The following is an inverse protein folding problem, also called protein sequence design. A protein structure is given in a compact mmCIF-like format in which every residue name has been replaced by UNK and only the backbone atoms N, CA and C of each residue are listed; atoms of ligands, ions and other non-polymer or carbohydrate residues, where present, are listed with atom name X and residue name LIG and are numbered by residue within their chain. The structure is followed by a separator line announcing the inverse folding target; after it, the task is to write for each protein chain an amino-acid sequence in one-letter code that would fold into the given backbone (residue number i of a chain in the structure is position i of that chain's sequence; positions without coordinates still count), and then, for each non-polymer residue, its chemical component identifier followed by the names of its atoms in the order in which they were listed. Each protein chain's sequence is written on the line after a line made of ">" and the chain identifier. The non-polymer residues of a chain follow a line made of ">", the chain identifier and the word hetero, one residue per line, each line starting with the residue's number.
data_IF_298703888323
#
_entry.id   IF_298703888323
#
_cell.length_a   1.000
_cell.length_b   1.000
_cell.length_c   1.000
_cell.angle_alpha   90.00
_cell.angle_beta   90.00
_cell.angle_gamma   90.00
#
_symmetry.space_group_name_H-M   'P 1'
#
loop_
_entity.id
_entity.type
_entity.pdbx_description
1 polymer ?
#
# COMPACT_ATOMS: atom_id res chain seq x y z
N UNK A 1 -44.59 17.55 47.55
CA UNK A 1 -43.18 17.99 47.49
C UNK A 1 -42.36 17.36 45.89
N UNK A 2 -42.31 17.64 45.02
CA UNK A 2 -41.41 16.81 43.85
C UNK A 2 -40.64 17.36 43.71
N UNK A 3 -39.73 16.36 43.30
CA UNK A 3 -38.33 15.80 42.89
C UNK A 3 -38.06 15.48 41.82
N UNK A 4 -38.31 15.22 40.62
CA UNK A 4 -37.87 14.63 39.69
C UNK A 4 -36.52 14.93 38.87
N UNK A 5 -35.59 14.30 39.57
CA UNK A 5 -34.57 14.34 39.04
C UNK A 5 -33.99 13.67 37.78
N UNK A 6 -34.28 14.99 36.80
CA UNK A 6 -33.67 14.60 35.34
C UNK A 6 -31.91 14.46 35.47
N UNK A 7 -31.79 13.07 35.42
CA UNK A 7 -30.27 13.34 35.09
C UNK A 7 -29.30 13.25 33.85
N UNK A 8 -29.81 14.82 33.28
CA UNK A 8 -28.40 15.24 32.34
C UNK A 8 -28.21 14.04 31.25
N UNK A 9 -28.83 14.57 30.20
CA UNK A 9 -28.66 14.19 28.80
C UNK A 9 -27.20 13.93 28.63
N UNK A 10 -26.28 13.26 28.42
CA UNK A 10 -25.13 12.79 27.87
C UNK A 10 -24.96 13.76 26.91
N UNK A 11 -24.27 15.09 27.34
CA UNK A 11 -23.60 15.87 26.33
C UNK A 11 -23.18 15.20 24.84
N UNK A 12 -24.17 14.72 23.78
CA UNK A 12 -23.90 15.22 22.29
C UNK A 12 -23.46 16.57 22.19
N UNK A 13 -22.63 16.91 22.62
CA UNK A 13 -22.05 18.07 22.06
C UNK A 13 -20.25 17.66 22.08
N UNK A 14 -20.28 16.88 20.85
CA UNK A 14 -18.52 16.57 20.54
C UNK A 14 -19.19 17.09 18.65
N UNK A 15 -19.80 18.07 18.74
CA UNK A 15 -19.57 19.04 17.58
C UNK A 15 -18.52 18.15 16.58
N UNK A 16 -19.31 17.79 15.28
CA UNK A 16 -18.80 17.21 14.05
C UNK A 16 -17.94 18.79 13.49
N UNK A 17 -16.83 18.66 13.08
CA UNK A 17 -15.96 19.63 12.75
C UNK A 17 -15.99 18.81 11.08
N UNK A 18 -16.60 20.05 10.32
CA UNK A 18 -17.63 19.55 8.96
C UNK A 18 -17.03 19.67 8.15
N UNK A 19 -15.66 19.90 7.80
CA UNK A 19 -14.55 20.69 6.77
C UNK A 19 -13.41 19.53 6.84
N UNK A 20 -13.51 18.86 7.99
CA UNK A 20 -12.21 18.15 8.36
C UNK A 20 -12.17 16.04 7.38
N UNK A 21 -13.15 16.05 7.10
CA UNK A 21 -13.74 14.80 6.39
C UNK A 21 -12.87 14.92 4.97
N UNK A 22 -13.31 15.95 4.06
CA UNK A 22 -13.31 15.77 2.40
C UNK A 22 -11.25 16.01 2.81
N UNK A 23 -11.02 16.80 3.19
CA UNK A 23 -9.78 16.70 3.06
C UNK A 23 -8.82 15.75 3.96
N UNK A 24 -9.15 14.86 4.98
CA UNK A 24 -8.55 13.84 5.83
C UNK A 24 -8.85 12.73 4.38
N UNK A 25 -10.31 12.61 3.60
CA UNK A 25 -9.94 11.62 2.76
C UNK A 25 -9.18 11.94 1.97
N UNK A 26 -8.54 12.87 1.24
CA UNK A 26 -8.08 13.41 -0.16
C UNK A 26 -6.40 13.08 0.49
N UNK A 27 -6.27 13.51 1.81
CA UNK A 27 -5.27 13.13 2.61
C UNK A 27 -4.65 12.03 2.36
N UNK A 28 -5.53 11.07 2.91
CA UNK A 28 -5.33 9.14 2.96
C UNK A 28 -5.51 8.65 1.49
N UNK A 29 -5.49 9.07 0.56
CA UNK A 29 -5.21 9.09 -0.53
C UNK A 29 -4.30 9.30 -1.01
N UNK A 30 -3.32 10.73 -1.17
CA UNK A 30 -2.43 10.77 -1.25
C UNK A 30 -1.79 9.86 -0.33
N UNK A 31 -1.69 10.08 0.86
CA UNK A 31 -0.43 8.90 1.39
C UNK A 31 -0.25 7.88 1.28
N UNK A 32 -1.49 7.26 0.87
CA UNK A 32 -1.98 5.57 0.24
C UNK A 32 -0.87 5.60 -1.45
N UNK A 33 -1.31 6.76 -2.25
CA UNK A 33 -0.80 7.00 -3.72
C UNK A 33 0.93 6.76 -3.78
N UNK A 34 1.12 7.65 -3.07
CA UNK A 34 2.89 7.92 -2.57
C UNK A 34 3.19 6.45 -2.29
N UNK A 35 2.88 5.43 -1.70
CA UNK A 35 3.68 4.51 -0.97
C UNK A 35 3.31 3.20 -2.38
N UNK A 36 2.22 3.23 -2.67
CA UNK A 36 1.95 2.63 -4.09
C UNK A 36 2.51 3.07 -5.35
N UNK A 37 2.60 4.42 -5.85
CA UNK A 37 3.41 4.72 -6.99
C UNK A 37 4.65 4.60 -6.68
N UNK A 38 5.79 4.62 -5.72
CA UNK A 38 6.84 4.67 -5.46
C UNK A 38 7.48 3.41 -4.95
N UNK A 39 6.29 2.25 -4.79
CA UNK A 39 6.88 1.24 -4.25
C UNK A 39 8.19 1.02 -5.23
N UNK A 40 9.62 0.39 -4.74
CA UNK A 40 10.49 0.02 -5.29
C UNK A 40 10.19 -1.14 -5.91
N UNK A 41 10.36 -0.98 -7.51
CA UNK A 41 10.74 -2.02 -8.45
C UNK A 41 11.32 -3.21 -7.93
N UNK A 42 10.35 -4.19 -7.82
CA UNK A 42 11.35 -5.38 -7.90
C UNK A 42 11.09 -6.01 -8.77
N UNK A 43 12.58 -6.12 -9.99
CA UNK A 43 12.59 -7.03 -11.29
C UNK A 43 12.26 -8.65 -10.83
N UNK A 44 12.92 -8.93 -9.65
CA UNK A 44 12.74 -9.94 -8.71
C UNK A 44 11.45 -11.04 -9.12
N UNK A 45 10.14 -10.07 -9.32
CA UNK A 45 8.81 -11.01 -9.53
C UNK A 45 8.72 -10.88 -11.26
N UNK A 46 9.08 -10.19 -12.12
CA UNK A 46 8.15 -9.81 -13.21
C UNK A 46 10.21 -10.59 -14.08
N UNK A 47 11.36 -11.09 -13.76
CA UNK A 47 12.36 -11.70 -14.49
C UNK A 47 11.30 -13.17 -13.98
N UNK A 48 10.65 -13.89 -15.31
CA UNK A 48 10.49 -15.17 -15.48
C UNK A 48 11.81 -15.43 -16.58
N UNK A 49 12.71 -15.77 -16.08
CA UNK A 49 13.86 -16.69 -16.82
C UNK A 49 15.27 -16.21 -16.94
N UNK A 50 16.06 -17.26 -16.26
CA UNK A 50 17.51 -17.22 -16.70
C UNK A 50 17.60 -17.21 -18.26
N UNK A 51 19.38 -17.04 -18.31
CA UNK A 51 19.42 -16.86 -19.87
C UNK A 51 18.86 -17.37 -20.86
N UNK A 52 18.35 -16.38 -21.47
CA UNK A 52 17.25 -16.79 -22.74
C UNK A 52 17.97 -17.46 -23.95
N UNK A 53 17.42 -18.17 -24.74
CA UNK A 53 17.58 -19.20 -26.28
C UNK A 53 18.57 -18.61 -26.87
N UNK A 54 18.88 -16.71 -27.01
CA UNK A 54 20.28 -15.83 -27.52
C UNK A 54 21.28 -16.02 -26.72
N UNK A 55 21.27 -16.06 -24.99
CA UNK A 55 22.18 -16.03 -24.31
C UNK A 55 22.97 -17.61 -24.50
N UNK A 56 22.06 -18.67 -24.37
CA UNK A 56 22.39 -20.11 -24.58
C UNK A 56 22.82 -20.55 -25.83
N UNK A 57 22.84 -19.98 -26.94
CA UNK A 57 22.98 -20.32 -28.17
C UNK A 57 24.93 -19.54 -28.63
N UNK A 58 25.30 -18.82 -27.66
CA UNK A 58 27.14 -17.82 -27.43
C UNK A 58 27.39 -18.59 -26.10
N UNK A 59 26.84 -19.63 -25.71
CA UNK A 59 27.61 -20.28 -24.16
C UNK A 59 27.53 -20.85 -24.34
N UNK A 60 27.08 -22.30 -25.11
CA UNK A 60 26.76 -23.47 -25.24
C UNK A 60 27.81 -24.42 -25.74
N UNK A 61 28.88 -23.79 -25.69
CA UNK A 61 30.19 -23.94 -26.69
C UNK A 61 31.42 -24.38 -25.85
N UNK A 62 31.15 -24.92 -24.31
CA UNK A 62 31.63 -25.13 -23.39
C UNK A 62 31.50 -26.73 -23.19
N UNK A 63 32.38 -27.50 -24.00
CA UNK A 63 32.38 -28.83 -23.62
C UNK A 63 32.24 -29.05 -22.76
N UNK A 64 31.58 -30.14 -21.80
CA UNK A 64 32.50 -30.86 -20.40
C UNK A 64 33.80 -31.48 -20.30
N UNK A 65 34.60 -31.12 -19.35
CA UNK A 65 35.81 -31.63 -19.45
C UNK A 65 35.46 -33.02 -19.24
N UNK A 66 35.88 -33.79 -20.56
CA UNK A 66 36.06 -35.25 -20.40
C UNK A 66 36.92 -36.27 -19.36
N UNK A 67 36.59 -36.38 -17.57
CA UNK A 67 37.05 -37.45 -17.14
C UNK A 67 36.68 -38.27 -17.53
#
# INVERSE_FOLDING_TARGET
>A
MASLTTTNEVRHEQQAAPDTSVLAEIRLFWRQFFVQAFAPYRPELHYMRGPGPAWRAKHAHKPPPRG
#
